data_IF_105209533662
#
_entry.id   IF_105209533662
#
_cell.length_a   1.000
_cell.length_b   1.000
_cell.length_c   1.000
_cell.angle_alpha   90.00
_cell.angle_beta   90.00
_cell.angle_gamma   90.00
#
_symmetry.space_group_name_H-M   'P 1'
#
loop_
_entity.id
_entity.type
_entity.pdbx_description
1 polymer ?
#
# COMPACT_ATOMS: atom_id res chain seq x y z
N UNK A 1 -25.78 -0.36 2.65
CA UNK A 1 -25.04 -1.41 2.95
C UNK A 1 -23.38 -1.28 2.82
N UNK A 2 -22.32 -1.82 3.52
CA UNK A 2 -20.99 -1.84 3.23
C UNK A 2 -20.49 -2.83 2.09
N UNK A 3 -20.31 -2.44 1.21
CA UNK A 3 -19.83 -3.29 0.46
C UNK A 3 -18.43 -3.66 0.46
N UNK A 4 -18.00 -4.32 1.29
CA UNK A 4 -16.48 -4.56 1.62
C UNK A 4 -16.16 -5.58 2.41
N UNK A 5 -15.32 -6.69 1.76
CA UNK A 5 -14.54 -7.97 2.72
C UNK A 5 -13.85 -7.53 3.70
N UNK A 6 -14.19 -8.88 4.86
CA UNK A 6 -13.18 -8.00 5.98
C UNK A 6 -11.86 -8.02 5.80
N UNK A 7 -10.97 -7.46 7.07
CA UNK A 7 -9.85 -6.92 7.01
C UNK A 7 -8.70 -8.33 6.95
N UNK A 8 -9.21 -9.56 7.21
CA UNK A 8 -8.09 -10.76 7.64
C UNK A 8 -8.49 -11.53 6.48
N UNK A 9 -8.60 -11.83 4.67
CA UNK A 9 -8.17 -12.65 4.33
C UNK A 9 -7.42 -12.42 3.20
N UNK A 10 -6.12 -13.50 3.04
CA UNK A 10 -5.00 -12.66 2.22
C UNK A 10 -5.50 -13.31 0.96
N UNK A 11 -6.46 -13.13 0.50
CA UNK A 11 -7.68 -12.91 -0.85
C UNK A 11 -7.79 -12.04 -1.37
N UNK A 12 -8.86 -11.10 -0.55
CA UNK A 12 -9.49 -9.70 -0.45
C UNK A 12 -9.21 -9.13 -1.58
N UNK A 13 -7.48 -8.83 -1.59
CA UNK A 13 -7.08 -7.43 -2.89
C UNK A 13 -7.04 -8.61 -3.67
N UNK A 14 -6.70 -9.56 -4.50
CA UNK A 14 -6.96 -10.38 -5.76
C UNK A 14 -8.19 -10.36 -6.34
N UNK A 15 -9.40 -10.99 -5.51
CA UNK A 15 -10.92 -10.78 -5.82
C UNK A 15 -11.47 -9.64 -5.90
N UNK A 16 -10.99 -8.75 -5.08
CA UNK A 16 -11.44 -7.05 -5.19
C UNK A 16 -11.23 -6.79 -6.45
N UNK A 17 -9.77 -7.00 -7.05
CA UNK A 17 -8.83 -6.92 -8.19
C UNK A 17 -9.63 -7.45 -9.70
N UNK A 18 -10.15 -9.02 -9.30
CA UNK A 18 -10.59 -9.50 -10.47
C UNK A 18 -12.14 -8.87 -10.98
N UNK A 19 -13.06 -8.51 -9.43
CA UNK A 19 -14.22 -7.82 -9.44
C UNK A 19 -13.87 -6.40 -10.66
N UNK A 20 -12.58 -5.65 -10.16
CA UNK A 20 -12.72 -4.49 -10.70
C UNK A 20 -12.60 -5.26 -12.59
N UNK A 21 -11.52 -5.60 -12.43
CA UNK A 21 -11.11 -6.06 -13.81
C UNK A 21 -12.34 -6.51 -15.04
N UNK A 22 -13.47 -7.10 -14.36
CA UNK A 22 -14.83 -7.73 -14.46
C UNK A 22 -15.51 -6.56 -15.06
N UNK A 23 -16.02 -5.34 -14.20
CA UNK A 23 -16.60 -4.09 -14.23
C UNK A 23 -16.00 -3.62 -15.51
N UNK A 24 -14.75 -3.20 -15.33
CA UNK A 24 -13.93 -2.67 -16.50
C UNK A 24 -14.23 -3.55 -18.09
N UNK A 25 -14.38 -4.90 -18.13
CA UNK A 25 -14.45 -5.43 -19.09
C UNK A 25 -15.19 -5.66 -20.29
N UNK A 26 -16.32 -4.74 -20.13
CA UNK A 26 -17.20 -4.57 -21.30
C UNK A 26 -16.47 -3.68 -22.25
N UNK A 27 -17.29 -3.60 -23.26
CA UNK A 27 -17.42 -2.57 -24.23
C UNK A 27 -17.37 -1.10 -24.15
N UNK A 28 -18.39 -0.84 -23.16
CA UNK A 28 -18.89 0.29 -22.96
C UNK A 28 -19.02 -0.06 -21.10
N UNK A 29 -18.16 1.31 -20.65
CA UNK A 29 -18.12 1.08 -19.49
C UNK A 29 -18.70 2.17 -18.79
N UNK A 30 -20.13 1.73 -17.76
CA UNK A 30 -21.37 2.60 -17.63
C UNK A 30 -20.70 3.86 -16.23
N UNK A 31 -20.98 4.73 -16.55
CA UNK A 31 -20.79 5.64 -14.90
C UNK A 31 -21.36 4.84 -13.89
N UNK A 32 -21.67 4.07 -13.84
CA UNK A 32 -22.05 3.27 -12.33
C UNK A 32 -21.04 2.14 -12.09
N UNK A 33 -20.35 1.77 -13.34
CA UNK A 33 -19.19 0.52 -13.02
C UNK A 33 -18.16 1.31 -12.63
N UNK A 34 -18.07 2.50 -12.97
CA UNK A 34 -16.89 3.77 -12.84
C UNK A 34 -16.72 4.32 -11.23
N UNK A 35 -18.30 4.00 -10.47
CA UNK A 35 -18.55 4.54 -9.26
C UNK A 35 -18.45 3.38 -8.49
N UNK A 36 -18.17 2.33 -9.18
CA UNK A 36 -18.53 0.77 -7.85
C UNK A 36 -17.39 0.54 -8.35
N UNK A 37 -16.20 0.78 -9.13
CA UNK A 37 -15.07 0.80 -9.18
C UNK A 37 -14.41 1.63 -8.03
N UNK A 38 -14.24 2.99 -8.21
CA UNK A 38 -14.09 3.94 -7.53
C UNK A 38 -13.90 3.35 -6.18
N UNK A 39 -14.76 3.14 -5.36
CA UNK A 39 -14.88 2.69 -4.34
C UNK A 39 -14.06 1.66 -3.70
N UNK A 40 -14.41 0.82 -5.21
CA UNK A 40 -13.23 -0.73 -4.39
C UNK A 40 -11.38 -0.20 -4.87
N UNK A 41 -10.71 0.66 -5.68
CA UNK A 41 -9.57 1.47 -6.03
C UNK A 41 -9.27 1.90 -4.59
N UNK A 42 -10.41 2.80 -3.95
CA UNK A 42 -10.03 3.48 -2.88
C UNK A 42 -9.45 2.49 -1.96
N UNK A 43 -10.05 1.18 -1.64
CA UNK A 43 -9.83 0.16 -0.32
C UNK A 43 -8.81 -0.96 -0.64
N UNK A 44 -8.60 -0.99 -2.23
CA UNK A 44 -7.34 -1.85 -2.39
C UNK A 44 -6.11 -1.17 -2.23
N UNK A 45 -6.14 0.22 -2.64
CA UNK A 45 -5.03 1.47 -2.77
C UNK A 45 -4.55 1.30 -1.13
N UNK A 46 -5.20 1.35 -0.14
CA UNK A 46 -5.34 1.25 1.20
C UNK A 46 -4.57 -0.01 1.91
N UNK A 47 -4.83 -1.06 1.35
CA UNK A 47 -3.66 -2.42 1.22
C UNK A 47 -2.59 -2.23 1.15
N UNK A 48 -1.83 -1.05 0.01
CA UNK A 48 -0.76 -1.60 -0.29
C UNK A 48 0.28 -1.17 0.79
N UNK A 49 1.32 -2.02 0.73
CA UNK A 49 2.43 -1.91 1.87
C UNK A 49 3.58 -0.56 1.80
N UNK A 50 4.47 -0.67 2.96
CA UNK A 50 5.12 0.80 2.93
C UNK A 50 6.29 0.98 1.52
N UNK A 51 6.29 -0.28 0.65
CA UNK A 51 7.47 -0.41 -0.33
C UNK A 51 6.59 -0.75 -1.26
N UNK A 52 5.56 0.06 -1.58
CA UNK A 52 4.67 -0.22 -3.21
C UNK A 52 3.49 -1.27 -3.39
N UNK A 53 4.13 -2.61 -2.50
CA UNK A 53 3.89 -3.71 -2.85
C UNK A 53 1.93 -3.96 -2.44
N UNK A 54 1.65 -5.33 -2.46
CA UNK A 54 0.53 -5.90 -1.60
C UNK A 54 1.10 -7.08 -0.97
N UNK A 55 0.23 -7.98 0.04
CA UNK A 55 1.21 -8.82 0.61
C UNK A 55 1.70 -10.40 0.09
N UNK A 56 1.43 -10.71 -1.27
CA UNK A 56 2.07 -11.19 -2.08
C UNK A 56 1.93 -10.88 -3.55
N UNK A 57 3.20 -11.36 -4.19
CA UNK A 57 3.21 -11.08 -5.80
C UNK A 57 1.98 -11.25 -6.70
N UNK A 58 1.13 -12.38 -6.26
CA UNK A 58 -0.05 -12.72 -7.17
C UNK A 58 -1.14 -11.33 -6.91
N UNK A 59 -1.52 -11.02 -5.55
CA UNK A 59 -2.22 -10.02 -5.25
C UNK A 59 -1.34 -8.37 -5.74
N UNK A 60 -0.36 -8.26 -5.83
CA UNK A 60 0.63 -6.93 -6.31
C UNK A 60 0.24 -7.15 -8.10
N UNK A 61 0.31 -8.30 -8.62
CA UNK A 61 0.08 -8.44 -10.28
C UNK A 61 -1.28 -8.13 -10.41
N UNK A 62 -1.95 -8.94 -9.68
CA UNK A 62 -3.58 -8.29 -10.43
C UNK A 62 -4.37 -7.23 -9.61
N UNK A 63 -3.41 -6.59 -8.92
CA UNK A 63 -4.35 -5.12 -8.49
C UNK A 63 -3.74 -3.98 -9.02
N UNK A 64 -2.44 -3.98 -9.58
CA UNK A 64 -1.73 -3.34 -10.56
C UNK A 64 -2.60 -3.89 -11.96
N UNK A 65 -2.27 -4.25 -12.33
CA UNK A 65 -3.45 -4.72 -13.79
C UNK A 65 -5.11 -4.19 -13.71
N UNK A 66 -5.52 -4.21 -12.36
CA UNK A 66 -7.01 -3.15 -12.15
C UNK A 66 -7.17 -2.19 -12.33
N UNK A 67 -5.78 -1.42 -11.35
CA UNK A 67 -5.75 0.05 -11.36
C UNK A 67 -5.45 0.74 -12.54
N UNK A 68 -4.18 -0.20 -13.29
CA UNK A 68 -4.12 0.43 -14.88
C UNK A 68 -5.16 0.22 -15.40
N UNK A 69 -6.06 -0.54 -15.32
CA UNK A 69 -7.43 -0.81 -16.02
C UNK A 69 -8.28 0.32 -16.09
N UNK A 70 -8.65 0.70 -14.78
CA UNK A 70 -9.17 1.76 -13.68
C UNK A 70 -8.98 3.58 -14.20
N UNK A 71 -7.16 3.33 -14.37
CA UNK A 71 -6.65 4.78 -14.46
C UNK A 71 -6.75 5.02 -15.93
N UNK A 72 -6.57 4.06 -16.91
CA UNK A 72 -7.02 4.72 -18.17
C UNK A 72 -8.71 4.57 -18.96
N UNK A 73 -9.50 3.72 -17.97
CA UNK A 73 -10.91 4.25 -17.99
C UNK A 73 -11.64 5.51 -17.34
N UNK A 74 -10.58 6.18 -16.30
CA UNK A 74 -11.12 7.64 -15.48
C UNK A 74 -10.11 8.61 -16.15
N UNK A 75 -9.35 8.25 -17.03
CA UNK A 75 -8.32 9.51 -17.82
C UNK A 75 -8.81 10.39 -18.73
N UNK A 76 -9.36 12.21 -18.30
CA UNK A 76 -9.77 13.23 -18.35
C UNK A 76 -9.00 13.94 -17.97
N UNK A 77 -8.47 15.22 -18.79
CA UNK A 77 -8.38 16.78 -18.80
C UNK A 77 -6.79 16.49 -18.39
N UNK A 78 -6.38 18.19 -18.23
CA UNK A 78 -5.34 18.27 -17.49
C UNK A 78 -5.35 18.48 -15.83
N UNK A 79 -4.73 17.80 -15.28
CA UNK A 79 -4.25 17.93 -13.91
C UNK A 79 -3.64 19.24 -13.40
N UNK A 80 -4.12 19.65 -12.08
CA UNK A 80 -3.24 20.93 -11.32
C UNK A 80 -4.02 20.91 -10.07
N UNK A 81 -3.41 20.03 -9.57
CA UNK A 81 -3.25 19.65 -7.90
C UNK A 81 -2.34 20.44 -7.05
N UNK A 82 -2.67 21.03 -6.00
CA UNK A 82 -1.82 21.86 -4.90
C UNK A 82 -2.07 21.15 -3.54
N UNK A 83 -1.32 20.32 -2.84
CA UNK A 83 -1.28 19.75 -1.75
C UNK A 83 -1.23 20.37 -0.79
N UNK A 84 -1.49 20.86 0.23
CA UNK A 84 -0.79 21.72 1.70
C UNK A 84 -0.94 20.67 2.87
N UNK A 85 0.23 20.38 3.41
CA UNK A 85 0.51 19.62 4.25
C UNK A 85 0.70 20.64 6.11
N UNK A 86 -0.03 20.86 6.62
CA UNK A 86 0.22 21.49 8.09
C UNK A 86 -0.16 21.13 8.99
N UNK A 87 0.95 21.78 10.38
CA UNK A 87 -0.08 21.49 11.23
C UNK A 87 0.88 22.44 12.29
N UNK A 88 -1.05 22.72 12.83
CA UNK A 88 -0.69 24.31 13.74
C UNK A 88 0.33 24.53 14.89
N UNK A 89 0.31 23.31 15.54
CA UNK A 89 0.88 23.23 16.74
C UNK A 89 2.06 23.06 16.42
N UNK A 90 2.86 22.85 15.60
CA UNK A 90 4.70 22.76 15.55
C UNK A 90 5.01 24.03 14.56
N UNK A 91 4.09 25.11 13.53
CA UNK A 91 4.17 25.83 12.52
C UNK A 91 4.70 24.88 11.79
N UNK A 92 4.31 23.78 11.31
CA UNK A 92 5.32 22.90 10.09
C UNK A 92 4.34 23.03 9.11
N UNK A 93 4.70 23.27 7.71
CA UNK A 93 3.75 23.56 6.53
C UNK A 93 4.76 22.85 5.19
N UNK A 94 4.28 21.70 4.31
CA UNK A 94 4.86 21.75 3.24
C UNK A 94 3.93 21.56 1.73
N UNK A 95 4.06 21.88 1.00
CA UNK A 95 3.34 21.86 -0.47
C UNK A 95 3.93 21.00 -1.47
N UNK A 96 3.14 20.48 -1.76
CA UNK A 96 3.32 19.69 -2.92
C UNK A 96 2.49 19.80 -4.56
N UNK A 97 3.26 19.83 -5.72
CA UNK A 97 1.60 20.19 -6.46
C UNK A 97 2.25 19.30 -7.85
N UNK A 98 1.03 18.82 -8.47
CA UNK A 98 1.16 18.16 -9.01
C UNK A 98 0.18 18.59 -10.56
N UNK A 99 0.87 18.00 -12.03
CA UNK A 99 0.56 18.82 -12.80
C UNK A 99 0.71 17.30 -14.02
N UNK A 100 0.38 17.71 -15.34
CA UNK A 100 0.41 17.17 -16.50
C UNK A 100 2.37 16.72 -16.68
N UNK A 101 2.93 17.75 -16.34
CA UNK A 101 4.71 17.39 -16.56
C UNK A 101 4.98 16.45 -15.35
N UNK A 102 4.63 16.61 -14.10
CA UNK A 102 4.73 15.62 -13.00
C UNK A 102 4.23 14.12 -12.48
N UNK A 103 3.41 14.07 -13.02
CA UNK A 103 2.01 13.33 -12.55
C UNK A 103 2.18 11.96 -12.39
N UNK A 104 3.59 11.12 -12.86
CA UNK A 104 4.18 10.21 -12.59
C UNK A 104 5.41 10.17 -11.73
N UNK A 105 5.73 11.05 -11.44
CA UNK A 105 6.80 11.86 -10.34
C UNK A 105 6.49 11.59 -9.02
N UNK A 106 6.89 10.48 -8.16
CA UNK A 106 6.43 10.48 -6.76
C UNK A 106 7.54 11.46 -5.96
N UNK A 107 6.53 12.34 -5.69
CA UNK A 107 7.23 13.17 -4.23
C UNK A 107 7.16 13.02 -2.80
N UNK A 108 7.85 13.17 -2.51
CA UNK A 108 7.92 12.65 -0.95
C UNK A 108 8.42 13.90 0.11
N UNK A 109 7.92 14.03 1.28
CA UNK A 109 8.50 15.06 2.43
C UNK A 109 8.83 14.26 3.76
N UNK A 110 9.77 14.24 4.27
CA UNK A 110 9.71 13.69 5.69
C UNK A 110 8.80 14.78 6.62
N UNK A 111 8.09 14.37 7.44
CA UNK A 111 7.13 14.54 8.61
C UNK A 111 8.35 14.76 9.68
N UNK A 112 8.09 15.98 10.30
CA UNK A 112 8.94 16.21 12.06
C UNK A 112 8.57 15.24 12.51
N UNK A 113 9.11 14.68 13.73
CA UNK A 113 9.42 13.54 14.29
C UNK A 113 8.13 13.73 15.78
N UNK A 114 7.65 15.14 15.41
CA UNK A 114 6.90 14.84 16.74
C UNK A 114 5.69 14.16 15.94
N UNK A 115 4.76 13.54 16.76
CA UNK A 115 3.97 13.07 16.66
C UNK A 115 2.50 13.89 16.63
N UNK A 116 1.59 13.93 15.93
CA UNK A 116 0.78 15.42 16.03
C UNK A 116 -0.42 14.85 15.23
N UNK A 117 -1.22 15.89 14.95
CA UNK A 117 -1.94 15.83 14.06
C UNK A 117 -1.30 16.86 12.86
N UNK A 118 -1.55 16.41 11.61
CA UNK A 118 -1.22 16.90 10.27
C UNK A 118 -2.46 16.97 9.28
N UNK A 119 -2.78 18.03 8.86
CA UNK A 119 -4.25 18.44 8.24
C UNK A 119 -3.56 18.61 6.94
N UNK A 120 -4.65 17.71 5.56
CA UNK A 120 -3.77 17.51 4.38
C UNK A 120 -5.15 18.74 3.71
N UNK A 121 -4.79 19.43 3.48
CA UNK A 121 -5.75 20.12 1.89
C UNK A 121 -5.69 20.15 0.36
N UNK A 122 -6.40 20.12 -0.38
CA UNK A 122 -6.12 19.61 -1.90
C UNK A 122 -6.90 20.79 -2.48
N UNK A 123 -6.25 21.39 -3.58
CA UNK A 123 -6.60 22.71 -4.41
C UNK A 123 -7.00 22.52 -5.46
N UNK A 124 -7.49 22.90 -6.60
CA UNK A 124 -7.54 22.56 -7.86
C UNK A 124 -8.04 21.80 -8.66
N UNK A 125 -7.97 21.23 -9.78
CA UNK A 125 -8.16 20.09 -10.46
C UNK A 125 -7.77 18.77 -10.98
N UNK A 126 -8.27 17.99 -10.28
CA UNK A 126 -8.02 16.52 -10.61
C UNK A 126 -8.02 15.52 -9.29
N UNK A 127 -7.50 14.58 -9.35
CA UNK A 127 -7.44 13.20 -8.12
C UNK A 127 -6.00 13.05 -7.95
N UNK A 128 -5.08 12.86 -6.62
CA UNK A 128 -4.28 12.82 -6.01
C UNK A 128 -4.16 11.66 -5.05
N UNK A 129 -3.38 10.96 -5.38
CA UNK A 129 -3.18 9.51 -4.35
C UNK A 129 -1.66 10.07 -3.18
N UNK A 130 -2.36 9.97 -2.17
CA UNK A 130 -1.43 10.70 -0.94
C UNK A 130 -1.31 9.39 0.54
N UNK A 131 -0.32 9.54 0.26
CA UNK A 131 0.49 8.35 1.71
C UNK A 131 1.03 8.81 2.54
N UNK A 132 0.67 8.65 3.85
CA UNK A 132 1.44 9.29 5.15
C UNK A 132 2.00 7.54 5.38
N UNK A 133 3.64 7.66 6.11
CA UNK A 133 4.39 6.59 6.59
C UNK A 133 4.95 7.03 7.69
N UNK A 134 4.36 5.83 9.05
CA UNK A 134 5.40 5.91 10.38
C UNK A 134 6.38 5.02 10.01
N UNK A 135 7.15 4.82 10.79
CA UNK A 135 8.22 3.81 11.05
C UNK A 135 8.72 4.12 12.53
N UNK A 136 8.54 3.13 13.17
CA UNK A 136 9.13 2.71 14.84
C UNK A 136 8.84 1.51 14.77
N UNK A 137 9.87 1.02 16.06
CA UNK A 137 10.20 -0.15 16.70
C UNK A 137 9.01 -0.21 17.64
N UNK A 138 8.64 -1.70 17.14
CA UNK A 138 7.65 -2.42 18.35
C UNK A 138 8.46 -3.50 18.77
N UNK A 139 7.53 -3.96 20.49
CA UNK A 139 8.16 -5.23 21.03
C UNK A 139 7.65 -6.15 19.88
N UNK A 140 8.28 -7.92 19.52
CA UNK A 140 7.72 -8.15 19.06
C UNK A 140 6.66 -9.23 19.71
N UNK A 141 5.09 -9.14 19.18
CA UNK A 141 4.02 -9.57 19.19
C UNK A 141 4.32 -10.92 19.30
N UNK A 142 3.47 -11.54 19.77
CA UNK A 142 3.31 -12.87 19.97
C UNK A 142 2.63 -13.32 19.03
N UNK A 143 3.49 -14.05 17.76
CA UNK A 143 2.85 -14.27 16.62
C UNK A 143 2.19 -15.28 16.93
N UNK A 144 0.96 -15.18 15.86
CA UNK A 144 0.20 -16.63 15.43
C UNK A 144 0.93 -17.21 14.34
N UNK A 145 1.53 -18.20 15.40
CA UNK A 145 2.42 -19.14 14.24
C UNK A 145 1.71 -20.27 13.33
N UNK A 146 1.59 -20.09 12.49
CA UNK A 146 0.80 -20.98 10.77
C UNK A 146 1.57 -22.12 11.09
N UNK A 147 2.88 -22.12 11.49
CA UNK A 147 3.61 -23.52 11.30
C UNK A 147 4.37 -23.11 12.37
N UNK A 148 5.56 -24.02 12.88
CA UNK A 148 6.54 -24.04 13.80
C UNK A 148 7.50 -24.68 13.10
N UNK A 149 8.45 -23.53 12.88
CA UNK A 149 9.84 -23.74 12.45
C UNK A 149 10.85 -24.28 13.82
N UNK A 150 11.55 -25.50 14.19
CA UNK A 150 12.44 -25.33 14.95
C UNK A 150 13.65 -25.20 14.52
N UNK A 151 14.69 -24.85 14.68
CA UNK A 151 15.95 -25.00 14.42
C UNK A 151 16.81 -24.91 14.93
N UNK A 152 17.48 -26.24 15.10
CA UNK A 152 18.84 -26.64 16.06
C UNK A 152 20.08 -27.25 15.46
N UNK A 153 21.41 -26.19 15.54
CA UNK A 153 22.66 -26.37 15.38
C UNK A 153 23.37 -27.24 15.92
N UNK A 154 24.53 -28.27 14.96
CA UNK A 154 25.59 -29.25 15.64
C UNK A 154 27.08 -28.30 15.02
N UNK A 155 27.58 -28.06 16.37
CA UNK A 155 27.51 -28.24 17.74
C UNK A 155 26.72 -27.36 18.18
N UNK A 156 25.52 -27.47 19.35
CA UNK A 156 24.31 -26.40 19.90
C UNK A 156 24.93 -25.29 20.50
N UNK A 157 26.77 -25.43 20.80
CA UNK A 157 26.89 -23.91 21.59
C UNK A 157 28.25 -23.83 20.15
N UNK A 158 28.69 -22.47 20.08
CA UNK A 158 29.82 -21.67 19.79
C UNK A 158 30.99 -22.41 20.40
N UNK A 159 31.71 -23.14 19.55
CA UNK A 159 33.28 -23.00 19.10
C UNK A 159 34.00 -22.88 18.34
N UNK A 160 35.39 -23.09 18.41
CA UNK A 160 36.27 -22.28 17.68
C UNK A 160 36.28 -22.92 16.07
N UNK A 161 35.62 -23.87 15.95
CA UNK A 161 35.30 -24.42 14.78
C UNK A 161 34.11 -24.45 14.35
N UNK A 162 33.13 -24.11 15.44
CA UNK A 162 31.76 -23.71 14.65
C UNK A 162 32.05 -22.58 14.28
N UNK A 163 32.36 -21.67 14.68
CA UNK A 163 32.63 -20.61 14.11
C UNK A 163 33.25 -19.83 12.47
N UNK A 164 33.88 -21.52 12.08
CA UNK A 164 34.03 -21.67 10.38
C UNK A 164 33.36 -22.20 9.70
N UNK A 165 32.13 -23.66 10.29
CA UNK A 165 31.22 -24.01 9.80
C UNK A 165 30.75 -25.21 10.76
N UNK A 166 29.04 -24.99 11.05
CA UNK A 166 28.12 -25.92 12.20
C UNK A 166 27.29 -26.80 11.40
N UNK A 167 26.84 -27.56 11.30
CA UNK A 167 25.02 -28.21 10.66
C UNK A 167 24.24 -27.33 11.16
N UNK A 168 22.75 -27.42 10.07
CA UNK A 168 21.88 -26.55 10.60
C UNK A 168 20.94 -27.94 9.97
N UNK A 169 20.08 -28.01 11.37
CA UNK A 169 18.99 -29.02 11.52
C UNK A 169 17.58 -28.22 11.37
N UNK A 170 16.52 -27.94 10.39
CA UNK A 170 15.30 -27.79 10.50
C UNK A 170 14.12 -28.38 10.12
N UNK A 171 13.16 -28.21 11.20
CA UNK A 171 12.10 -29.64 10.99
C UNK A 171 10.76 -28.35 11.44
N UNK A 172 9.84 -28.66 10.65
CA UNK A 172 8.62 -27.90 10.21
C UNK A 172 7.21 -29.06 11.12
#
# INVERSE_FOLDING_TARGET
>A
GSKHWSEQWSGAVEISSYVLLALLSGDEVTKKDLELSSNIISWVIKRQNPWGGFYSTQETVVAVHALFKYARATYHGKRDVTLTVHSGLIGYQTRFHVDDSNRLLLQRAPLPDELGTYIITATGTGCVYVQGHLKYHTHPAESFQHFTLKVTTEPDHCTAEAQRSFEIHATV
#
